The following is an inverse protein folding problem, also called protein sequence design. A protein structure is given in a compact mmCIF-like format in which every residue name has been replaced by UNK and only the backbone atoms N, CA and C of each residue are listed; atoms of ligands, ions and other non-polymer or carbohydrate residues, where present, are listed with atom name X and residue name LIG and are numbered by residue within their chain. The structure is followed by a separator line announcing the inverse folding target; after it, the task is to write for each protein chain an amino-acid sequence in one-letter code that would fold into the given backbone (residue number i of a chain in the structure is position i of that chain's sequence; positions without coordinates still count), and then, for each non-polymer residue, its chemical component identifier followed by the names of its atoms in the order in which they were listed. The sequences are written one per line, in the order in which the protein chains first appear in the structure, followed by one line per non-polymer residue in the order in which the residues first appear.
data_IF_194532735716
#
_entry.id   IF_194532735716
#
_cell.length_a   1.000
_cell.length_b   1.000
_cell.length_c   1.000
_cell.angle_alpha   90.00
_cell.angle_beta   90.00
_cell.angle_gamma   90.00
#
_symmetry.space_group_name_H-M   'P 1'
#
loop_
_entity.id
_entity.type
_entity.pdbx_description
1 polymer ?
#
# COMPACT_ATOMS: atom_id res chain seq x y z
N UNK A 1 16.58 -21.01 21.99
CA UNK A 1 16.65 -20.22 20.54
C UNK A 1 17.01 -19.02 20.58
N UNK A 2 17.16 -19.24 19.63
CA UNK A 2 18.72 -17.76 19.16
C UNK A 2 17.93 -16.79 18.03
N UNK A 3 18.29 -15.57 18.13
CA UNK A 3 17.93 -14.25 17.44
C UNK A 3 18.65 -14.80 16.47
N UNK A 4 20.26 -14.70 16.53
CA UNK A 4 20.99 -15.30 15.01
C UNK A 4 20.94 -16.13 13.98
N UNK A 5 19.77 -17.13 14.46
CA UNK A 5 19.46 -18.30 13.54
C UNK A 5 18.00 -17.32 12.69
N UNK A 6 17.26 -16.72 13.39
CA UNK A 6 16.32 -15.90 12.65
C UNK A 6 16.61 -14.97 11.94
N UNK A 7 18.26 -14.04 12.16
CA UNK A 7 18.41 -12.95 11.54
C UNK A 7 19.72 -13.86 10.65
N UNK A 8 20.10 -14.31 10.37
CA UNK A 8 20.49 -15.43 9.41
C UNK A 8 20.09 -16.15 8.07
N UNK A 9 18.85 -16.50 8.33
CA UNK A 9 17.71 -17.04 7.70
C UNK A 9 16.42 -16.39 7.08
N UNK A 10 17.35 -14.81 7.30
CA UNK A 10 15.66 -14.00 6.84
C UNK A 10 15.47 -14.02 5.17
N UNK A 11 14.86 -14.57 4.64
CA UNK A 11 14.78 -14.49 3.33
C UNK A 11 13.48 -13.53 2.98
N UNK A 12 13.04 -13.01 3.93
CA UNK A 12 11.64 -12.34 3.46
C UNK A 12 11.95 -11.66 2.07
N UNK A 13 11.34 -11.88 1.20
CA UNK A 13 10.91 -10.97 0.04
C UNK A 13 10.91 -9.82 0.43
N UNK A 14 9.99 -9.25 1.31
CA UNK A 14 9.68 -8.01 1.42
C UNK A 14 10.77 -7.11 2.91
N UNK A 15 10.86 -6.01 2.98
CA UNK A 15 12.14 -5.55 3.61
C UNK A 15 11.30 -4.92 5.05
N UNK A 16 9.98 -4.30 4.40
CA UNK A 16 9.29 -4.19 5.74
C UNK A 16 7.87 -3.66 5.34
N UNK A 17 6.81 -3.33 6.50
CA UNK A 17 5.64 -2.73 6.22
C UNK A 17 5.75 -1.66 5.64
N UNK A 18 5.13 -0.76 4.46
CA UNK A 18 5.63 0.29 3.90
C UNK A 18 4.04 0.99 4.39
N UNK A 19 2.93 0.63 4.27
CA UNK A 19 1.97 1.33 4.65
C UNK A 19 0.60 0.12 4.80
N UNK A 20 -0.41 0.93 5.13
CA UNK A 20 -1.83 0.41 5.14
C UNK A 20 -2.66 1.24 4.65
N UNK A 21 -3.84 0.59 3.82
CA UNK A 21 -4.39 1.60 2.96
C UNK A 21 -5.60 1.65 3.52
N UNK A 22 -6.56 2.86 3.76
CA UNK A 22 -7.84 2.48 4.08
C UNK A 22 -8.46 3.39 3.46
N UNK A 23 -9.69 3.03 3.03
CA UNK A 23 -10.85 3.36 2.01
C UNK A 23 -11.66 4.01 2.79
N UNK A 24 -11.92 5.79 2.60
CA UNK A 24 -12.59 6.33 3.25
C UNK A 24 -13.38 7.36 2.14
N UNK A 25 -14.72 7.42 2.62
CA UNK A 25 -15.10 8.22 1.27
C UNK A 25 -15.49 9.74 1.15
N UNK A 26 -14.54 10.45 1.63
CA UNK A 26 -14.18 11.71 2.23
C UNK A 26 -12.52 11.61 2.31
N UNK A 27 -12.17 12.70 1.59
CA UNK A 27 -10.48 12.22 2.10
C UNK A 27 -10.41 13.54 3.18
N UNK A 28 -10.67 14.95 3.13
CA UNK A 28 -10.40 15.81 3.94
C UNK A 28 -10.55 15.71 5.25
N UNK A 29 -12.37 15.43 5.12
CA UNK A 29 -12.69 14.65 6.61
C UNK A 29 -11.81 13.63 7.18
N UNK A 30 -11.44 12.78 6.99
CA UNK A 30 -10.43 11.53 7.35
C UNK A 30 -9.45 12.02 7.80
N UNK A 31 -8.22 12.97 6.79
CA UNK A 31 -7.38 13.39 7.14
C UNK A 31 -7.74 14.35 8.85
N UNK A 32 -8.88 15.37 8.79
CA UNK A 32 -9.02 15.96 9.58
C UNK A 32 -9.17 14.95 11.48
N UNK A 33 -10.08 13.99 10.87
CA UNK A 33 -10.38 13.00 12.19
C UNK A 33 -9.28 12.61 12.83
N UNK A 34 -7.82 11.88 11.77
CA UNK A 34 -6.92 11.29 12.33
C UNK A 34 -6.12 12.48 12.82
N UNK A 35 -5.78 13.52 12.34
CA UNK A 35 -5.14 14.71 13.16
C UNK A 35 -5.49 15.35 14.54
N UNK A 36 -6.97 15.72 14.69
CA UNK A 36 -7.88 15.75 15.89
C UNK A 36 -7.98 14.74 16.90
N UNK A 37 -8.34 13.80 16.23
CA UNK A 37 -8.54 12.85 17.50
C UNK A 37 -7.02 12.04 17.78
N UNK A 38 -5.72 11.67 16.80
CA UNK A 38 -4.79 10.85 17.23
C UNK A 38 -3.58 11.96 16.85
N UNK A 39 -3.78 13.08 16.74
CA UNK A 39 -2.28 13.34 16.19
C UNK A 39 -1.88 12.80 14.98
N UNK A 40 -2.43 12.38 14.14
CA UNK A 40 -1.67 11.58 13.32
C UNK A 40 -1.81 12.48 11.95
N UNK A 41 -0.36 13.25 11.54
CA UNK A 41 -0.81 14.06 10.55
C UNK A 41 0.03 14.01 9.21
N UNK A 42 -0.92 14.34 7.83
CA UNK A 42 -0.82 13.91 6.27
C UNK A 42 0.66 14.59 5.91
N UNK A 43 1.50 13.88 5.48
CA UNK A 43 2.90 14.21 5.45
C UNK A 43 3.13 14.38 4.12
N UNK A 44 2.08 13.54 2.84
CA UNK A 44 1.96 13.98 1.41
C UNK A 44 0.39 13.51 1.13
N UNK A 45 0.08 14.01 -0.16
CA UNK A 45 -0.80 13.87 -0.18
C UNK A 45 -0.93 13.81 -2.36
N UNK A 46 -2.01 13.16 -2.77
CA UNK A 46 -1.54 13.29 -4.62
C UNK A 46 -2.99 12.93 -4.65
N UNK A 47 -3.26 13.19 -6.10
CA UNK A 47 -3.93 12.51 -6.52
C UNK A 47 -3.79 11.71 -7.80
N UNK A 48 -4.03 10.50 -8.07
CA UNK A 48 -3.49 9.85 -8.79
C UNK A 48 -4.74 9.20 -9.97
N UNK A 49 -4.70 9.38 -11.01
CA UNK A 49 -6.36 9.73 -12.10
C UNK A 49 -6.18 8.15 -12.59
N UNK A 50 -4.78 7.95 -12.81
CA UNK A 50 -5.15 6.28 -13.62
C UNK A 50 -5.79 5.17 -12.15
N UNK A 51 -5.53 5.96 -11.30
CA UNK A 51 -6.15 4.38 -10.02
C UNK A 51 -7.62 5.00 -9.91
N UNK A 52 -7.84 6.39 -9.86
CA UNK A 52 -9.38 6.86 -9.72
C UNK A 52 -9.24 7.30 -8.43
N UNK A 53 -8.38 8.11 -7.47
CA UNK A 53 -7.74 8.07 -5.98
C UNK A 53 -7.36 8.90 -5.88
N UNK A 54 -7.81 10.10 -4.71
CA UNK A 54 -6.99 11.01 -3.82
C UNK A 54 -6.76 10.62 -3.14
N UNK A 55 -5.15 10.74 -2.54
CA UNK A 55 -4.85 10.03 -1.34
C UNK A 55 -3.95 10.50 -0.59
N UNK A 56 -3.75 10.36 1.07
CA UNK A 56 -2.96 10.88 1.37
C UNK A 56 -1.92 10.33 2.33
N UNK A 57 -0.55 10.41 2.80
CA UNK A 57 -0.17 9.58 3.61
C UNK A 57 0.14 10.14 4.74
N UNK A 58 -0.16 9.39 6.05
CA UNK A 58 0.12 9.80 7.12
C UNK A 58 1.22 9.28 7.86
N UNK A 59 1.94 10.21 8.69
CA UNK A 59 2.95 9.71 9.80
C UNK A 59 2.70 9.45 10.90
N UNK A 60 2.95 8.41 11.30
CA UNK A 60 2.72 7.49 12.53
C UNK A 60 3.53 7.68 13.45
N UNK A 61 4.06 8.58 14.67
CA UNK A 61 5.00 8.85 15.68
C UNK A 61 6.10 8.80 14.84
N UNK A 62 7.36 8.61 15.44
CA UNK A 62 8.38 8.54 14.27
C UNK A 62 9.21 7.93 13.76
N UNK A 63 8.35 5.97 13.45
CA UNK A 63 8.16 5.30 12.79
C UNK A 63 7.85 5.77 10.99
N UNK A 64 8.15 4.71 10.79
CA UNK A 64 8.31 4.75 9.24
C UNK A 64 7.52 4.13 8.24
N UNK A 65 6.39 3.18 8.64
CA UNK A 65 4.99 2.83 8.46
C UNK A 65 4.02 3.90 8.42
N UNK A 66 3.11 4.19 7.43
CA UNK A 66 2.01 4.97 6.97
C UNK A 66 1.35 4.74 7.07
N UNK A 67 -0.07 5.06 7.49
CA UNK A 67 -1.16 4.97 6.91
C UNK A 67 -1.22 5.87 6.04
N UNK A 68 -2.29 5.29 4.40
CA UNK A 68 -2.78 5.88 4.07
C UNK A 68 -4.06 5.94 3.65
N UNK A 69 -4.54 7.14 3.24
CA UNK A 69 -6.07 7.23 3.32
C UNK A 69 -6.78 7.43 1.85
N UNK A 70 -7.39 6.61 1.26
CA UNK A 70 -7.82 6.58 0.09
C UNK A 70 -9.06 6.80 -0.27
N UNK A 71 -9.75 8.15 -0.89
CA UNK A 71 -11.23 8.27 -1.42
C UNK A 71 -11.27 8.34 -2.71
N UNK A 72 -12.39 8.01 -3.64
CA UNK A 72 -12.10 8.02 -4.97
C UNK A 72 -12.62 9.12 -5.65
N UNK A 73 -12.06 9.19 -6.83
CA UNK A 73 -12.37 10.58 -7.65
C UNK A 73 -13.86 10.52 -8.04
N UNK A 74 -14.01 9.33 -8.55
CA UNK A 74 -15.21 8.94 -9.25
C UNK A 74 -16.24 7.55 -8.32
N UNK A 75 -17.25 7.04 -9.16
CA UNK A 75 -17.61 6.00 -8.80
C UNK A 75 -17.39 4.50 -9.19
N UNK A 76 -16.73 5.09 -10.26
CA UNK A 76 -16.20 3.88 -11.16
C UNK A 76 -14.19 3.32 -10.30
N UNK A 77 -13.88 4.13 -9.87
CA UNK A 77 -12.79 3.91 -9.04
C UNK A 77 -12.73 2.11 -8.19
N UNK A 78 -11.48 1.84 -8.26
CA UNK A 78 -12.02 0.48 -7.37
C UNK A 78 -12.07 1.28 -6.22
N UNK A 79 -11.54 1.96 -5.29
CA UNK A 79 -11.71 2.38 -3.94
C UNK A 79 -13.50 2.43 -3.86
N UNK A 80 -14.05 3.35 -4.54
CA UNK A 80 -15.14 3.12 -4.59
C UNK A 80 -16.09 2.07 -4.77
N UNK A 81 -15.71 1.10 -5.42
CA UNK A 81 -16.50 -0.18 -5.37
C UNK A 81 -16.01 -1.25 -4.29
N UNK A 82 -14.72 -0.53 -3.50
CA UNK A 82 -14.78 -1.20 -2.00
C UNK A 82 -15.03 -1.24 -1.31
N UNK A 83 -15.67 0.51 -1.25
CA UNK A 83 -16.44 1.35 -0.10
C UNK A 83 -18.18 0.89 -0.23
N UNK A 84 -18.47 0.28 -1.61
CA UNK A 84 -20.24 0.31 -1.78
C UNK A 84 -19.95 -1.05 -1.28
N UNK A 85 -19.16 -2.37 -1.65
CA UNK A 85 -19.18 -4.00 -1.06
C UNK A 85 -18.93 -3.98 0.33
N UNK A 86 -18.06 -3.30 0.81
CA UNK A 86 -17.33 -3.39 2.34
C UNK A 86 -17.75 -2.39 3.26
N UNK A 87 -17.90 -1.43 2.88
CA UNK A 87 -18.12 0.09 3.81
C UNK A 87 -16.84 0.54 3.61
N UNK A 88 -16.44 1.65 4.55
CA UNK A 88 -14.91 1.88 4.60
C UNK A 88 -14.55 1.27 5.68
N UNK A 89 -13.03 1.18 5.33
CA UNK A 89 -11.89 0.07 6.02
C UNK A 89 -11.00 0.18 5.31
N UNK A 90 -10.21 -0.78 5.94
CA UNK A 90 -8.33 -1.33 5.74
C UNK A 90 -8.81 -1.96 4.18
N UNK A 91 -8.58 -1.82 3.27
CA UNK A 91 -8.51 -1.92 1.83
C UNK A 91 -6.92 -2.87 1.48
N UNK A 92 -6.60 -2.85 1.79
CA UNK A 92 -4.99 -2.91 1.63
C UNK A 92 -3.75 -3.00 2.37
N UNK A 93 -2.46 -3.98 2.30
CA UNK A 93 -1.70 -4.10 3.06
C UNK A 93 -0.47 -3.83 2.35
N UNK A 94 0.37 -2.83 2.16
CA UNK A 94 1.32 -2.71 1.41
C UNK A 94 2.57 -2.84 1.98
N UNK A 95 3.67 -4.06 1.42
CA UNK A 95 4.90 -4.23 1.92
C UNK A 95 6.39 -3.86 1.00
N UNK A 96 7.41 -3.16 0.93
CA UNK A 96 8.43 -2.80 0.86
C UNK A 96 9.14 -3.18 -0.07
N UNK A 97 9.44 -3.50 -1.57
CA UNK A 97 10.52 -4.61 -2.32
C UNK A 97 11.74 -3.44 -2.89
N UNK A 98 12.59 -4.72 -2.74
CA UNK A 98 14.27 -4.33 -3.33
C UNK A 98 14.11 -3.51 -4.62
N UNK A 99 13.55 -4.80 -5.47
CA UNK A 99 13.39 -4.98 -6.75
C UNK A 99 12.06 -5.57 -7.03
N UNK A 100 10.92 -4.70 -7.53
CA UNK A 100 9.59 -5.31 -7.71
C UNK A 100 9.47 -6.21 -8.69
N UNK A 101 10.08 -6.14 -9.79
CA UNK A 101 10.36 -7.11 -11.18
C UNK A 101 10.92 -8.34 -10.67
N UNK A 102 11.91 -9.03 -9.65
CA UNK A 102 12.45 -10.08 -9.17
C UNK A 102 11.22 -10.75 -8.30
N UNK A 103 11.15 -9.86 -7.52
CA UNK A 103 9.76 -9.64 -6.55
C UNK A 103 8.67 -10.65 -7.08
N UNK A 104 8.10 -9.88 -8.43
CA UNK A 104 7.17 -9.79 -9.07
C UNK A 104 7.07 -11.62 -9.68
N UNK A 105 8.70 -11.75 -10.73
CA UNK A 105 8.93 -13.05 -11.07
C UNK A 105 8.89 -14.26 -10.06
N UNK A 106 9.33 -14.04 -8.51
CA UNK A 106 9.26 -15.30 -8.08
C UNK A 106 8.06 -15.42 -7.15
N UNK A 107 7.31 -14.61 -7.20
CA UNK A 107 5.85 -14.80 -6.46
C UNK A 107 5.09 -15.38 -7.97
N UNK A 108 5.22 -14.99 -9.04
CA UNK A 108 5.02 -15.64 -10.04
C UNK A 108 5.10 -17.32 -10.65
N UNK A 109 6.02 -17.70 -10.24
CA UNK A 109 7.02 -18.91 -9.84
C UNK A 109 6.16 -19.87 -9.01
N UNK A 110 5.51 -18.88 -7.95
CA UNK A 110 4.85 -19.98 -6.85
C UNK A 110 3.66 -20.03 -7.32
N UNK A 111 2.85 -19.33 -8.32
CA UNK A 111 1.35 -19.71 -8.66
C UNK A 111 0.42 -18.41 -8.30
N UNK A 112 1.28 -17.53 -7.92
CA UNK A 112 0.50 -16.26 -7.09
C UNK A 112 0.27 -15.14 -8.42
N UNK A 113 -0.70 -15.00 -8.53
CA UNK A 113 -1.25 -13.69 -9.41
C UNK A 113 -0.69 -12.31 -9.08
N UNK A 114 0.05 -11.83 -9.57
CA UNK A 114 -0.24 -10.50 -10.37
C UNK A 114 -0.83 -9.56 -11.00
N UNK A 115 -1.78 -8.49 -10.17
CA UNK A 115 -2.50 -8.01 -11.25
C UNK A 115 -2.41 -7.17 -12.56
N UNK A 116 -1.40 -7.24 -12.24
CA UNK A 116 -0.73 -5.74 -13.40
C UNK A 116 0.47 -6.84 -13.94
N UNK A 117 0.75 -6.47 -15.40
CA UNK A 117 1.79 -7.56 -15.93
C UNK A 117 3.19 -6.60 -15.61
N UNK A 118 3.21 -5.85 -15.42
CA UNK A 118 4.34 -5.08 -15.46
C UNK A 118 4.28 -3.80 -14.25
N UNK A 119 4.65 -3.40 -13.53
CA UNK A 119 4.58 -2.61 -12.18
C UNK A 119 4.49 -1.39 -12.54
N UNK A 120 3.40 -0.64 -12.14
CA UNK A 120 3.20 0.91 -12.41
C UNK A 120 3.27 1.67 -11.50
N UNK A 121 3.10 3.00 -11.81
CA UNK A 121 3.65 4.27 -10.99
C UNK A 121 2.13 4.40 -9.71
N UNK A 122 2.98 4.38 -8.44
CA UNK A 122 1.99 4.49 -7.56
C UNK A 122 2.18 6.10 -6.75
N UNK A 123 1.83 6.14 -5.63
CA UNK A 123 2.22 6.83 -5.08
C UNK A 123 3.89 7.53 -4.88
N UNK A 124 4.27 8.91 -5.08
CA UNK A 124 5.22 9.38 -4.82
C UNK A 124 6.58 8.85 -5.44
N UNK A 125 5.89 8.63 -6.63
CA UNK A 125 6.44 8.00 -8.00
C UNK A 125 7.33 6.65 -7.50
N UNK A 126 6.60 5.72 -6.77
CA UNK A 126 7.09 4.25 -6.56
C UNK A 126 6.62 3.54 -7.27
N UNK A 127 7.05 2.32 -7.82
CA UNK A 127 6.67 1.31 -8.71
C UNK A 127 5.70 0.17 -7.57
N UNK A 128 4.58 -0.21 -8.32
CA UNK A 128 3.45 -0.83 -7.56
C UNK A 128 3.10 -2.10 -8.40
N UNK A 129 2.67 -2.91 -7.38
CA UNK A 129 1.95 -4.25 -7.73
C UNK A 129 1.02 -4.78 -7.12
N UNK A 130 -0.14 -5.30 -7.53
CA UNK A 130 -1.05 -6.02 -6.01
C UNK A 130 -1.00 -8.05 -6.65
N UNK A 131 -0.65 -8.38 -5.63
CA UNK A 131 -1.02 -9.70 -5.22
C UNK A 131 -3.03 -10.26 -5.32
N UNK A 132 -3.14 -10.94 -6.13
CA UNK A 132 -4.63 -10.77 -5.99
C UNK A 132 -5.42 -11.59 -4.79
N UNK A 133 -6.05 -10.89 -4.16
CA UNK A 133 -6.38 -11.55 -2.97
C UNK A 133 -6.74 -13.22 -2.46
N UNK A 134 -7.16 -13.58 -3.30
CA UNK A 134 -7.55 -15.08 -3.26
C UNK A 134 -6.26 -15.93 -3.46
N UNK A 135 -5.05 -14.98 -3.66
CA UNK A 135 -3.99 -15.66 -3.68
C UNK A 135 -3.32 -15.77 -2.80
N UNK A 136 -3.52 -14.78 -1.02
CA UNK A 136 -2.88 -14.38 -0.40
C UNK A 136 -3.94 -14.26 0.99
N UNK A 137 -4.63 -15.10 1.43
CA UNK A 137 -5.49 -15.23 2.36
C UNK A 137 -6.58 -14.20 2.45
N UNK A 138 -6.93 -13.71 1.24
CA UNK A 138 -7.99 -12.70 1.29
C UNK A 138 -7.68 -11.21 1.64
N UNK A 139 -6.36 -11.13 1.61
CA UNK A 139 -5.29 -9.52 1.79
C UNK A 139 -5.49 -8.94 0.47
N UNK A 140 -5.95 -8.17 -0.06
CA UNK A 140 -5.03 -7.67 -1.11
C UNK A 140 -3.71 -7.00 -0.75
N UNK A 141 -2.38 -7.51 -1.09
CA UNK A 141 -1.20 -6.94 -1.06
C UNK A 141 -0.64 -6.35 -2.53
N UNK A 142 0.05 -5.27 -1.63
CA UNK A 142 0.31 -4.23 -2.37
C UNK A 142 2.33 -4.45 -2.09
N UNK A 143 2.84 -4.60 -3.45
CA UNK A 143 4.14 -3.89 -3.47
C UNK A 143 4.79 -3.31 -3.89
N UNK A 144 5.31 -2.48 -3.07
CA UNK A 144 5.72 -1.25 -3.43
C UNK A 144 7.54 -1.08 -3.21
N UNK A 145 8.25 -0.78 -4.69
CA UNK A 145 9.97 -0.69 -4.73
C UNK A 145 9.94 1.64 -4.52
N UNK A 146 10.12 1.61 -3.69
CA UNK A 146 10.07 3.43 -3.72
C UNK A 146 11.13 3.97 -4.41
N UNK A 147 10.45 5.18 -5.27
CA UNK A 147 11.25 5.70 -5.86
C UNK A 147 12.77 5.93 -5.60
N UNK A 148 13.36 5.88 -6.79
CA UNK A 148 15.25 5.94 -6.11
C UNK A 148 15.40 7.56 -5.32
N UNK A 149 15.90 7.73 -4.55
CA UNK A 149 16.23 9.19 -3.96
C UNK A 149 17.20 9.65 -4.80
N UNK A 150 16.68 10.94 -4.71
CA UNK A 150 17.70 12.00 -5.07
C UNK A 150 18.75 12.05 -4.58
N UNK A 151 19.78 12.84 -4.89
CA UNK A 151 20.75 12.64 -3.83
C UNK A 151 21.56 14.06 -3.93
#
# INVERSE_FOLDING_TARGET
MSSDANTATNTSLFTKIDHVGIAVPDLDEAIAFYEQNFGIVSVHEETNEEQGVREAMLAVGSGETRVQLLAPLNENSTIAKFIGRSGPGIQQMAYTVDDIEAVSADLRAKGLRLLYENAKRGTADSKVNFIHPKDAGGVLIELVEPAATAH
#
